data_IF_119050516479
#
_entry.id   IF_119050516479
#
_cell.length_a   1.000
_cell.length_b   1.000
_cell.length_c   1.000
_cell.angle_alpha   90.00
_cell.angle_beta   90.00
_cell.angle_gamma   90.00
#
_symmetry.space_group_name_H-M   'P 1'
#
loop_
_entity.id
_entity.type
_entity.pdbx_description
1 polymer ?
#
# COMPACT_ATOMS: atom_id res chain seq x y z
N UNK A 1 38.59 -2.68 20.54
CA UNK A 1 38.25 -2.08 19.00
C UNK A 1 37.54 -3.12 18.63
N UNK A 2 37.03 -4.45 18.49
CA UNK A 2 36.20 -5.27 17.39
C UNK A 2 35.02 -5.15 18.22
N UNK A 3 35.05 -4.46 19.90
CA UNK A 3 33.59 -4.38 20.52
C UNK A 3 33.28 -2.90 19.90
N UNK A 4 33.71 -2.33 19.73
CA UNK A 4 33.21 -0.65 19.16
C UNK A 4 32.80 -0.83 17.93
N UNK A 5 33.15 -1.91 17.00
CA UNK A 5 32.04 -1.76 15.56
C UNK A 5 30.92 -2.53 16.13
N UNK A 6 30.66 -3.49 17.14
CA UNK A 6 29.38 -4.46 17.29
C UNK A 6 28.69 -3.76 18.22
N UNK A 7 29.04 -2.50 19.25
CA UNK A 7 28.36 -1.59 20.03
C UNK A 7 27.47 -0.91 18.97
N UNK A 8 27.79 0.61 18.28
CA UNK A 8 27.16 1.37 17.51
C UNK A 8 25.71 0.39 16.90
N UNK A 9 25.47 -0.90 16.63
CA UNK A 9 24.68 -1.77 16.00
C UNK A 9 23.46 -1.58 17.18
N UNK A 10 24.17 -1.87 18.32
CA UNK A 10 22.98 -2.37 19.74
C UNK A 10 22.62 -1.10 20.62
N UNK A 11 23.32 0.17 20.43
CA UNK A 11 22.92 1.12 20.99
C UNK A 11 22.12 2.68 20.43
N UNK A 12 21.29 2.35 20.32
CA UNK A 12 20.09 3.25 20.49
C UNK A 12 19.61 4.53 19.40
N UNK A 13 20.30 4.55 18.23
CA UNK A 13 20.54 5.14 17.39
C UNK A 13 20.56 4.40 16.03
N UNK A 14 19.26 4.18 15.70
CA UNK A 14 19.58 3.51 13.95
C UNK A 14 20.22 4.66 12.93
N UNK A 15 21.06 4.73 12.87
CA UNK A 15 21.75 5.26 11.96
C UNK A 15 21.62 4.97 10.84
N UNK A 16 21.71 5.69 10.09
CA UNK A 16 21.84 5.38 7.98
C UNK A 16 22.28 3.76 7.94
N UNK A 17 23.68 4.33 8.47
CA UNK A 17 24.20 2.54 8.40
C UNK A 17 23.79 1.64 8.94
N UNK A 18 23.13 1.21 10.11
CA UNK A 18 22.12 0.14 10.46
C UNK A 18 21.02 -0.20 9.25
N UNK A 19 20.08 0.66 8.62
CA UNK A 19 19.48 0.58 7.94
C UNK A 19 20.15 -0.03 6.75
N UNK A 20 21.42 0.71 6.11
CA UNK A 20 21.89 0.46 4.52
C UNK A 20 21.79 -1.38 5.12
N UNK A 21 22.16 -1.70 6.03
CA UNK A 21 22.77 -3.63 6.39
C UNK A 21 21.55 -4.08 6.12
N UNK A 22 20.26 -3.52 7.44
CA UNK A 22 19.00 -4.47 7.04
C UNK A 22 18.72 -4.22 5.63
N UNK A 23 18.69 -3.28 5.12
CA UNK A 23 18.31 -3.24 3.66
C UNK A 23 19.03 -4.10 2.60
N UNK A 24 20.68 -4.65 2.73
CA UNK A 24 21.13 -5.29 2.00
C UNK A 24 20.80 -6.94 1.91
N UNK A 25 20.36 -7.42 4.01
CA UNK A 25 20.21 -8.37 4.08
C UNK A 25 18.60 -9.01 3.04
N UNK A 26 17.55 -7.99 3.72
CA UNK A 26 16.40 -8.57 2.89
C UNK A 26 16.60 -8.74 1.50
N UNK A 27 17.42 -7.97 0.29
CA UNK A 27 18.17 -7.66 -0.49
C UNK A 27 18.55 -8.97 -1.06
N UNK A 28 19.58 -9.76 0.05
CA UNK A 28 20.08 -10.32 -0.38
C UNK A 28 19.06 -11.94 -0.13
N UNK A 29 18.09 -12.18 0.91
CA UNK A 29 17.32 -12.61 1.14
C UNK A 29 16.10 -13.17 0.50
N UNK A 30 15.49 -11.85 -0.22
CA UNK A 30 14.50 -12.18 -1.12
C UNK A 30 15.11 -11.48 -2.71
N UNK A 31 15.98 -10.74 -3.17
CA UNK A 31 16.57 -10.41 -4.23
C UNK A 31 15.85 -9.25 -4.48
N UNK A 32 17.22 -8.56 -5.20
CA UNK A 32 16.38 -6.81 -5.90
C UNK A 32 15.62 -6.97 -6.79
N UNK A 33 15.09 -7.67 -7.31
CA UNK A 33 13.90 -7.84 -8.12
C UNK A 33 12.56 -7.90 -7.62
N UNK A 34 12.67 -8.91 -6.27
CA UNK A 34 11.21 -9.20 -5.75
C UNK A 34 10.84 -8.08 -4.83
N UNK A 35 11.53 -7.34 -4.56
CA UNK A 35 10.45 -5.84 -4.02
C UNK A 35 9.93 -5.07 -4.49
N UNK A 36 10.95 -4.70 -6.13
CA UNK A 36 9.83 -4.29 -6.77
C UNK A 36 8.82 -4.96 -7.68
N UNK A 37 8.49 -6.24 -7.57
CA UNK A 37 7.66 -6.41 -8.47
C UNK A 37 6.51 -7.09 -7.29
N UNK A 38 6.72 -7.04 -6.00
CA UNK A 38 5.61 -7.03 -5.01
C UNK A 38 5.10 -5.84 -4.99
N UNK A 39 6.12 -4.60 -4.72
CA UNK A 39 5.47 -3.41 -5.05
C UNK A 39 4.34 -3.04 -6.27
N UNK A 40 5.02 -3.38 -7.50
CA UNK A 40 4.28 -3.11 -8.71
C UNK A 40 2.94 -4.21 -8.49
N UNK A 41 2.84 -5.20 -7.91
CA UNK A 41 1.87 -6.29 -7.87
C UNK A 41 0.51 -6.31 -6.87
N UNK A 42 1.12 -5.28 -5.86
CA UNK A 42 0.46 -4.58 -4.38
C UNK A 42 -0.05 -3.38 -5.26
N UNK A 43 0.62 -2.48 -5.60
CA UNK A 43 0.03 -1.24 -6.42
C UNK A 43 -1.07 -1.32 -7.31
N UNK A 44 -1.12 -2.58 -8.25
CA UNK A 44 -2.19 -2.59 -9.43
C UNK A 44 -3.24 -3.16 -8.20
N UNK A 45 -3.50 -4.01 -7.40
CA UNK A 45 -4.37 -5.04 -6.82
C UNK A 45 -5.04 -3.27 -5.64
N UNK A 46 -4.31 -2.69 -5.32
CA UNK A 46 -5.03 -1.68 -4.31
C UNK A 46 -5.30 -0.58 -5.52
N UNK A 47 -5.09 -0.45 -6.88
CA UNK A 47 -5.94 0.31 -7.80
C UNK A 47 -7.06 -0.52 -8.24
N UNK A 48 -7.48 -1.55 -8.58
CA UNK A 48 -8.06 -2.04 -9.44
C UNK A 48 -9.18 -2.81 -7.48
N UNK A 49 -8.72 -2.56 -6.88
CA UNK A 49 -9.65 -2.73 -5.50
C UNK A 49 -10.31 -1.08 -5.05
N UNK A 50 -9.79 0.04 -5.36
CA UNK A 50 -10.53 1.15 -5.25
C UNK A 50 -11.53 1.45 -6.53
N UNK A 51 -10.94 1.16 -7.87
CA UNK A 51 -11.57 1.38 -8.92
C UNK A 51 -13.22 0.34 -8.42
N UNK A 52 -13.22 -1.03 -7.91
CA UNK A 52 -13.75 -0.88 -7.81
C UNK A 52 -14.99 -0.62 -6.64
N UNK A 53 -14.26 -0.52 -6.42
CA UNK A 53 -15.58 0.51 -4.87
C UNK A 53 -16.20 1.75 -5.27
N UNK A 54 -15.18 2.11 -6.23
CA UNK A 54 -16.00 3.59 -6.71
C UNK A 54 -17.18 3.51 -7.78
N UNK A 55 -16.78 2.57 -8.56
CA UNK A 55 -17.62 1.59 -9.69
C UNK A 55 -19.18 1.43 -8.56
N UNK A 56 -19.05 0.88 -7.66
CA UNK A 56 -20.11 -0.06 -6.76
C UNK A 56 -21.20 1.26 -6.14
N UNK A 57 -19.77 2.15 -5.60
CA UNK A 57 -20.21 3.48 -4.94
C UNK A 57 -21.58 3.86 -5.83
N UNK A 58 -21.37 4.60 -7.10
CA UNK A 58 -21.69 5.11 -8.43
C UNK A 58 -23.05 4.42 -8.52
N UNK A 59 -23.19 2.85 -9.01
CA UNK A 59 -24.26 2.53 -9.21
C UNK A 59 -25.11 2.40 -8.11
N UNK A 60 -24.78 2.32 -7.24
CA UNK A 60 -25.62 2.69 -5.57
C UNK A 60 -25.88 3.84 -5.41
N UNK A 61 -25.48 4.71 -5.88
CA UNK A 61 -25.89 6.68 -5.79
C UNK A 61 -26.97 6.56 -6.86
N UNK A 62 -26.72 6.23 -8.01
CA UNK A 62 -27.56 5.96 -9.62
C UNK A 62 -28.85 5.14 -9.57
N UNK A 63 -28.53 3.90 -8.76
CA UNK A 63 -29.83 3.20 -8.84
C UNK A 63 -30.58 4.08 -7.50
N UNK A 64 -30.55 4.95 -6.56
CA UNK A 64 -31.17 5.36 -5.82
C UNK A 64 -32.02 6.80 -6.38
N UNK A 65 -31.24 7.44 -7.14
CA UNK A 65 -31.72 8.46 -7.65
C UNK A 65 -32.92 8.28 -9.28
N UNK A 66 -32.68 7.08 -9.52
CA UNK A 66 -34.08 6.22 -10.35
C UNK A 66 -35.34 5.96 -9.92
N UNK A 67 -35.05 5.83 -8.27
CA UNK A 67 -36.53 5.74 -7.61
C UNK A 67 -36.96 6.94 -6.90
N UNK A 68 -36.51 7.95 -7.08
CA UNK A 68 -36.84 9.01 -6.58
C UNK A 68 -38.05 10.01 -7.25
N UNK A 69 -38.30 9.36 -8.55
CA UNK A 69 -38.68 10.59 -9.74
C UNK A 69 -40.16 9.47 -10.26
N UNK A 70 -40.71 9.39 -9.55
CA UNK A 70 -42.00 9.17 -10.24
C UNK A 70 -43.06 8.88 -9.08
N UNK A 71 -43.21 10.46 -8.24
CA UNK A 71 -44.61 11.56 -8.28
C UNK A 71 -44.79 12.51 -9.26
N UNK A 72 -45.48 12.71 -9.96
CA UNK A 72 -45.87 13.56 -10.57
C UNK A 72 -47.28 14.05 -9.93
N UNK A 73 -47.68 14.75 -9.46
CA UNK A 73 -48.69 15.21 -9.01
C UNK A 73 -49.80 15.37 -9.89
N UNK A 74 -50.77 14.76 -10.73
CA UNK A 74 -51.97 15.01 -11.85
C UNK A 74 -52.54 14.91 -11.14
N UNK A 75 -53.45 16.36 -9.86
CA UNK A 75 -54.25 16.76 -10.31
C UNK A 75 -54.79 17.84 -9.52
#
# INVERSE_FOLDING_TARGET
MLQLIFKPVLLGMIGTQEIIIIAIIILLLFGGKKIPELMRGLGKGVREFQDAKTNVKREIEDGIKEDGIKEKPTV
#
